data_IF_846335194617
#
_entry.id   IF_846335194617
#
_cell.length_a   1.000
_cell.length_b   1.000
_cell.length_c   1.000
_cell.angle_alpha   90.00
_cell.angle_beta   90.00
_cell.angle_gamma   90.00
#
_symmetry.space_group_name_H-M   'P 1'
#
loop_
_entity.id
_entity.type
_entity.pdbx_description
1 polymer ?
#
# COMPACT_ATOMS: atom_id res chain seq x y z
N UNK A 1 43.59 -22.35 -2.78
CA UNK A 1 42.34 -22.94 -1.96
C UNK A 1 42.67 -21.94 -0.56
N UNK A 2 42.94 -22.18 0.84
CA UNK A 2 42.73 -21.41 1.63
C UNK A 2 42.67 -19.67 1.64
N UNK A 3 43.27 -19.31 1.02
CA UNK A 3 42.67 -17.82 1.13
C UNK A 3 41.29 -17.59 0.02
N UNK A 4 40.74 -18.24 -0.98
CA UNK A 4 39.68 -18.33 -1.25
C UNK A 4 38.75 -18.96 -0.44
N UNK A 5 38.98 -20.20 0.51
CA UNK A 5 37.95 -20.23 1.40
C UNK A 5 37.97 -19.24 2.69
N UNK A 6 39.06 -18.70 2.74
CA UNK A 6 38.87 -17.90 4.07
C UNK A 6 38.17 -15.65 3.27
N UNK A 7 38.12 -15.68 2.44
CA UNK A 7 37.46 -14.96 1.80
C UNK A 7 35.36 -15.29 1.30
N UNK A 8 35.98 -16.41 0.88
CA UNK A 8 34.21 -16.93 0.78
C UNK A 8 33.53 -17.00 1.97
N UNK A 9 34.63 -17.34 3.40
CA UNK A 9 33.72 -17.39 5.01
C UNK A 9 33.27 -15.48 5.13
N UNK A 10 34.69 -15.22 4.46
CA UNK A 10 34.31 -13.80 4.86
C UNK A 10 32.54 -12.70 4.03
N UNK A 11 32.86 -13.23 2.73
CA UNK A 11 31.16 -12.92 2.04
C UNK A 11 30.27 -13.29 2.81
N UNK A 12 30.38 -14.97 2.86
CA UNK A 12 28.95 -15.29 3.65
C UNK A 12 28.79 -14.36 5.27
N UNK A 13 29.71 -14.54 6.12
CA UNK A 13 29.86 -13.35 7.23
C UNK A 13 28.98 -12.70 6.57
N UNK A 14 29.72 -11.85 6.05
CA UNK A 14 29.15 -10.46 5.22
C UNK A 14 27.48 -10.46 4.92
N UNK A 15 27.26 -11.53 4.28
CA UNK A 15 25.73 -11.73 3.73
C UNK A 15 24.81 -11.87 5.05
N UNK A 16 25.68 -12.59 5.62
CA UNK A 16 24.42 -12.70 7.10
C UNK A 16 24.55 -11.42 7.72
N UNK A 17 25.70 -10.77 7.90
CA UNK A 17 25.05 -9.67 8.74
C UNK A 17 23.78 -8.72 7.60
N UNK A 18 24.17 -8.51 6.68
CA UNK A 18 23.00 -7.77 5.56
C UNK A 18 21.81 -8.15 5.91
N UNK A 19 21.34 -9.93 5.86
CA UNK A 19 19.94 -10.14 6.03
C UNK A 19 19.95 -10.49 7.66
N UNK A 20 20.61 -9.83 8.80
CA UNK A 20 20.45 -9.82 10.25
C UNK A 20 20.26 -8.30 10.41
N UNK A 21 20.64 -7.30 9.30
CA UNK A 21 20.03 -5.76 9.35
C UNK A 21 18.68 -5.98 8.84
N UNK A 22 18.21 -6.13 7.79
CA UNK A 22 16.98 -6.57 6.86
C UNK A 22 15.92 -7.07 8.00
N UNK A 23 16.09 -8.32 8.63
CA UNK A 23 15.49 -8.36 9.32
C UNK A 23 15.16 -7.87 11.09
N UNK A 24 16.29 -6.84 11.31
CA UNK A 24 15.90 -6.09 12.34
C UNK A 24 14.93 -5.12 11.90
N UNK A 25 14.95 -4.22 10.82
CA UNK A 25 14.12 -3.37 10.24
C UNK A 25 12.83 -3.79 10.11
N UNK A 26 12.56 -4.77 9.86
CA UNK A 26 11.26 -5.66 9.85
C UNK A 26 10.58 -5.90 11.25
N UNK A 27 11.24 -6.31 12.01
CA UNK A 27 10.91 -7.02 13.43
C UNK A 27 10.80 -6.59 14.51
N UNK A 28 11.71 -5.40 14.18
CA UNK A 28 11.58 -3.96 15.49
C UNK A 28 11.20 -2.96 15.38
N UNK A 29 10.25 -3.13 16.08
CA UNK A 29 9.67 -1.58 16.02
C UNK A 29 10.60 -0.42 16.57
N UNK A 30 10.42 1.04 16.13
CA UNK A 30 11.16 1.82 16.00
C UNK A 30 9.91 3.01 16.90
N UNK A 31 10.40 3.31 18.21
CA UNK A 31 9.59 3.97 19.03
C UNK A 31 9.85 5.11 18.87
N UNK A 32 11.36 5.93 18.84
CA UNK A 32 12.30 7.05 17.94
C UNK A 32 11.49 7.63 16.45
N UNK A 33 11.06 9.08 16.66
CA UNK A 33 10.00 8.84 15.76
C UNK A 33 11.41 9.29 14.23
N UNK A 34 12.22 9.42 14.43
CA UNK A 34 13.51 9.68 13.58
C UNK A 34 13.77 8.02 12.79
N UNK A 35 13.76 7.61 13.99
CA UNK A 35 14.02 5.33 13.72
C UNK A 35 12.68 5.19 12.94
N UNK A 36 11.82 5.32 12.62
CA UNK A 36 10.66 5.58 12.38
C UNK A 36 10.15 5.41 11.32
N UNK A 37 10.73 7.04 10.69
CA UNK A 37 10.51 7.63 9.69
C UNK A 37 11.87 6.53 8.44
N UNK A 38 12.91 6.14 8.93
CA UNK A 38 13.76 5.36 8.14
C UNK A 38 13.46 4.20 8.19
N UNK A 39 13.21 3.63 9.22
CA UNK A 39 12.01 1.98 8.87
C UNK A 39 10.89 2.35 7.76
N UNK A 40 10.07 2.95 8.37
CA UNK A 40 8.86 3.03 7.14
C UNK A 40 9.63 3.29 5.47
N UNK A 41 10.45 4.31 5.32
CA UNK A 41 11.01 4.20 3.90
C UNK A 41 11.61 3.05 3.72
N UNK A 42 12.52 2.41 4.44
CA UNK A 42 13.08 1.06 4.31
C UNK A 42 11.87 -0.10 3.76
N UNK A 43 11.11 -0.03 4.77
CA UNK A 43 9.85 -1.08 4.34
C UNK A 43 9.02 -0.90 2.85
N UNK A 44 9.20 0.23 2.58
CA UNK A 44 8.49 1.00 1.29
C UNK A 44 9.32 0.65 0.30
N UNK A 45 10.45 0.98 0.28
CA UNK A 45 11.45 -0.07 -0.58
C UNK A 45 11.69 -0.77 -1.30
N UNK A 46 11.74 -1.84 0.20
CA UNK A 46 11.74 -2.97 0.27
C UNK A 46 10.58 -3.93 -0.59
N UNK A 47 9.63 -3.64 -0.14
CA UNK A 47 8.39 -3.91 -0.99
C UNK A 47 8.43 -3.83 -2.04
N UNK A 48 8.71 -2.92 -2.84
CA UNK A 48 9.04 -2.30 -4.55
C UNK A 48 10.03 -2.86 -5.00
N UNK A 49 11.11 -3.26 -4.48
CA UNK A 49 12.23 -3.78 -4.68
C UNK A 49 12.00 -4.97 -5.59
N UNK A 50 11.04 -6.19 -5.18
CA UNK A 50 10.67 -6.98 -6.62
C UNK A 50 10.05 -6.94 -7.63
N UNK A 51 9.05 -5.40 -6.98
CA UNK A 51 8.09 -4.90 -8.33
C UNK A 51 9.06 -4.50 -9.48
N UNK A 52 10.57 -3.14 -9.37
CA UNK A 52 11.22 -3.42 -10.13
C UNK A 52 12.28 -4.44 -11.24
N UNK A 53 12.05 -5.72 -10.30
CA UNK A 53 12.78 -6.83 -11.63
C UNK A 53 12.01 -6.66 -12.59
N UNK A 54 13.04 -7.22 -13.88
CA UNK A 54 12.00 -6.85 -15.30
C UNK A 54 11.45 -8.32 -15.72
N UNK A 55 10.38 -8.12 -15.71
CA UNK A 55 9.21 -9.72 -16.01
C UNK A 55 8.69 -10.74 -14.85
N UNK A 56 8.64 -9.96 -13.74
CA UNK A 56 7.63 -10.05 -12.71
C UNK A 56 6.12 -9.53 -12.88
N UNK A 57 5.27 -10.47 -13.63
CA UNK A 57 4.34 -9.50 -13.97
C UNK A 57 3.56 -9.10 -12.92
N UNK A 58 3.47 -7.36 -12.60
CA UNK A 58 2.69 -6.70 -12.20
C UNK A 58 1.03 -7.30 -11.97
N UNK A 59 0.70 -7.47 -11.21
CA UNK A 59 -1.00 -7.62 -11.00
C UNK A 59 -1.32 -6.38 -11.75
N UNK A 60 -1.28 -6.97 -12.88
CA UNK A 60 -1.60 -6.11 -13.96
C UNK A 60 -3.07 -5.79 -13.63
N UNK A 61 -3.72 -4.24 -13.45
CA UNK A 61 -5.16 -4.08 -13.67
C UNK A 61 -5.93 -4.84 -14.14
N UNK A 62 -6.03 -5.75 -15.19
CA UNK A 62 -6.59 -7.01 -15.69
C UNK A 62 -6.46 -8.03 -15.37
N UNK A 63 -5.34 -8.22 -14.17
CA UNK A 63 -5.18 -9.13 -13.42
C UNK A 63 -5.95 -8.94 -12.00
N UNK A 64 -6.42 -8.07 -11.63
CA UNK A 64 -6.69 -8.10 -10.78
C UNK A 64 -8.54 -7.70 -10.93
N UNK A 65 -8.71 -6.72 -12.02
CA UNK A 65 -10.14 -7.38 -12.91
C UNK A 65 -10.64 -9.06 -13.12
N UNK A 66 -10.05 -9.24 -13.94
CA UNK A 66 -10.08 -11.07 -13.90
C UNK A 66 -9.99 -11.26 -12.45
N UNK A 67 -9.70 -11.84 -11.21
CA UNK A 67 -9.47 -12.21 -10.27
C UNK A 67 -10.72 -11.90 -9.36
N UNK A 68 -11.50 -10.52 -9.80
CA UNK A 68 -12.61 -10.08 -9.45
C UNK A 68 -13.41 -10.60 -9.68
N UNK A 69 -13.94 -10.98 -10.62
CA UNK A 69 -14.92 -11.17 -11.77
C UNK A 69 -15.14 -12.53 -11.59
N UNK A 70 -13.85 -13.88 -11.23
CA UNK A 70 -14.09 -14.81 -10.91
C UNK A 70 -14.05 -15.13 -9.64
N UNK A 71 -14.02 -14.39 -8.91
CA UNK A 71 -14.20 -14.03 -7.05
C UNK A 71 -16.02 -14.76 -6.81
N UNK A 72 -16.10 -15.70 -6.65
CA UNK A 72 -17.78 -15.84 -6.05
C UNK A 72 -17.80 -15.05 -5.25
N UNK A 73 -19.12 -14.10 -5.76
CA UNK A 73 -19.71 -12.68 -4.23
C UNK A 73 -19.75 -13.36 -3.23
N UNK A 74 -18.89 -13.61 -2.47
CA UNK A 74 -18.86 -13.06 -1.02
C UNK A 74 -19.41 -12.15 -0.97
N UNK A 75 -20.91 -11.71 -0.59
CA UNK A 75 -21.35 -10.64 0.27
C UNK A 75 -20.37 -10.54 1.57
N UNK A 76 -19.19 -9.48 1.95
CA UNK A 76 -19.17 -9.01 3.31
C UNK A 76 -20.33 -8.82 3.79
N UNK A 77 -21.24 -8.93 4.96
CA UNK A 77 -21.70 -7.96 5.94
C UNK A 77 -21.57 -6.83 6.16
N UNK A 78 -22.25 -6.28 5.44
CA UNK A 78 -21.78 -4.48 5.46
C UNK A 78 -22.16 -4.73 7.08
N UNK A 79 -21.53 -4.10 7.63
CA UNK A 79 -21.52 -3.79 9.36
C UNK A 79 -22.84 -2.26 9.05
N UNK A 80 -24.13 -2.31 9.47
CA UNK A 80 -25.34 -2.15 9.53
C UNK A 80 -25.05 -0.36 9.80
N UNK A 81 -25.36 0.21 8.52
CA UNK A 81 -25.81 1.30 8.18
C UNK A 81 -27.26 1.64 8.47
N UNK A 82 -27.70 2.17 9.47
CA UNK A 82 -28.94 3.20 9.63
C UNK A 82 -29.57 3.50 8.37
N UNK A 83 -31.08 2.69 8.42
CA UNK A 83 -31.97 3.04 8.07
C UNK A 83 -32.22 4.11 6.42
N UNK A 84 -33.13 3.34 5.36
CA UNK A 84 -32.48 4.04 4.10
C UNK A 84 -34.00 5.21 3.85
N UNK A 85 -33.08 6.15 3.16
CA UNK A 85 -34.08 7.31 1.94
C UNK A 85 -33.08 7.60 0.87
N UNK A 86 -33.89 7.98 -0.24
CA UNK A 86 -34.45 7.11 -1.30
C UNK A 86 -32.95 7.17 -2.35
N UNK A 87 -33.21 6.47 -3.52
CA UNK A 87 -32.40 6.42 -4.94
C UNK A 87 -32.10 7.67 -5.50
N UNK A 88 -31.20 7.98 -5.67
CA UNK A 88 -30.40 9.24 -5.92
C UNK A 88 -29.41 8.83 -7.25
N UNK A 89 -29.83 8.58 -8.50
CA UNK A 89 -29.05 7.66 -9.49
C UNK A 89 -27.64 8.17 -9.70
N UNK A 90 -26.97 7.03 -9.82
CA UNK A 90 -25.57 7.11 -9.82
C UNK A 90 -24.69 7.88 -10.77
N UNK A 91 -24.67 8.68 -10.44
CA UNK A 91 -23.86 10.28 -10.72
C UNK A 91 -22.59 9.62 -10.47
N UNK A 92 -21.71 9.63 -11.60
CA UNK A 92 -20.17 9.44 -11.03
C UNK A 92 -19.35 10.43 -10.38
N UNK A 93 -18.50 9.98 -9.59
CA UNK A 93 -18.08 10.77 -8.22
C UNK A 93 -17.23 11.52 -9.35
N UNK A 94 -17.54 13.09 -9.10
CA UNK A 94 -16.60 13.98 -9.44
C UNK A 94 -15.60 14.40 -8.86
N UNK A 95 -15.40 13.96 -7.52
CA UNK A 95 -14.12 14.27 -6.45
C UNK A 95 -13.59 13.30 -6.06
N UNK A 96 -12.45 13.61 -5.81
CA UNK A 96 -11.65 12.44 -4.60
C UNK A 96 -10.72 13.31 -3.96
N UNK A 97 -10.55 12.37 -2.75
CA UNK A 97 -9.20 12.80 -1.20
C UNK A 97 -9.20 12.03 -1.14
N UNK A 98 -7.92 12.60 -0.28
CA UNK A 98 -7.27 11.14 0.54
C UNK A 98 -7.69 11.46 1.98
N UNK A 99 -7.96 10.48 2.96
CA UNK A 99 -7.95 10.42 4.29
C UNK A 99 -7.00 10.42 5.07
N UNK A 100 -7.33 10.52 6.69
CA UNK A 100 -6.18 10.40 7.47
C UNK A 100 -5.55 9.47 7.69
N UNK A 101 -6.03 7.92 6.95
CA UNK A 101 -5.23 7.29 6.89
C UNK A 101 -4.50 6.69 5.08
N UNK A 102 -4.46 8.02 4.80
CA UNK A 102 -3.82 7.80 3.08
C UNK A 102 -5.11 6.85 2.16
N UNK A 103 -6.19 6.49 2.27
CA UNK A 103 -6.89 6.29 1.52
C UNK A 103 -7.37 6.82 1.02
N UNK A 104 -7.52 6.63 -0.79
CA UNK A 104 -8.66 7.55 -1.74
C UNK A 104 -9.83 7.21 -1.22
N UNK A 105 -10.98 8.28 -0.67
CA UNK A 105 -12.09 8.78 -1.15
C UNK A 105 -12.54 9.45 -2.41
N UNK A 106 -14.33 9.04 -3.02
CA UNK A 106 -14.64 9.50 -4.00
C UNK A 106 -15.99 10.37 -3.77
N UNK A 107 -16.36 11.26 -4.24
CA UNK A 107 -17.33 12.04 -3.58
C UNK A 107 -18.29 12.56 -4.62
N UNK A 108 -19.56 13.04 -4.62
CA UNK A 108 -20.40 13.44 -5.82
C UNK A 108 -20.06 15.11 -5.72
N UNK A 109 -20.17 15.17 -4.54
CA UNK A 109 -19.72 17.00 -4.53
C UNK A 109 -19.05 16.96 -3.65
N UNK A 110 -18.49 18.87 -3.51
CA UNK A 110 -17.41 19.15 -2.49
C UNK A 110 -18.14 19.41 -0.57
N UNK A 111 -18.97 19.47 -0.95
CA UNK A 111 -19.75 19.50 0.73
C UNK A 111 -20.19 18.31 1.40
N UNK A 112 -19.99 16.53 0.60
CA UNK A 112 -19.71 15.31 1.33
C UNK A 112 -18.67 15.20 2.20
N UNK A 113 -17.04 16.00 1.25
CA UNK A 113 -16.24 15.89 1.94
C UNK A 113 -16.36 16.19 3.24
N UNK A 114 -15.34 15.83 4.25
CA UNK A 114 -15.42 16.47 5.39
C UNK A 114 -14.56 18.14 5.31
N UNK A 115 -14.82 19.10 6.14
CA UNK A 115 -14.33 20.53 6.14
C UNK A 115 -12.93 20.55 5.54
N UNK A 116 -12.01 19.26 6.63
CA UNK A 116 -10.46 19.49 6.66
C UNK A 116 -9.94 18.62 5.48
N UNK A 117 -10.67 18.29 4.60
CA UNK A 117 -10.45 17.25 3.48
C UNK A 117 -10.60 18.19 2.22
N UNK A 118 -11.84 19.33 2.36
CA UNK A 118 -11.52 20.06 0.80
C UNK A 118 -11.12 20.69 0.58
N UNK A 119 -9.56 20.85 1.45
CA UNK A 119 -8.59 21.91 0.39
C UNK A 119 -7.63 21.22 -0.24
N UNK A 120 -7.55 19.75 0.22
CA UNK A 120 -6.69 18.97 -0.56
C UNK A 120 -7.62 18.24 -1.79
N UNK A 121 -8.86 18.07 -1.46
CA UNK A 121 -10.00 17.65 -2.38
C UNK A 121 -9.42 17.84 -4.17
N UNK A 122 -9.28 16.82 -4.78
CA UNK A 122 -9.49 17.18 -6.39
C UNK A 122 -10.85 17.22 -6.72
N UNK A 123 -10.87 17.48 -8.60
CA UNK A 123 -11.95 17.13 -9.31
C UNK A 123 -11.49 15.92 -9.70
N UNK A 124 -12.82 15.20 -10.32
CA UNK A 124 -11.47 14.38 -11.47
C UNK A 124 -12.72 14.91 -12.82
N UNK A 125 -11.23 15.20 -13.77
CA UNK A 125 -11.62 15.54 -15.17
C UNK A 125 -11.96 13.88 -15.81
N UNK A 126 -13.17 14.63 -16.48
CA UNK A 126 -13.56 13.27 -17.22
C UNK A 126 -13.13 13.31 -18.96
#
# INVERSE_FOLDING_TARGET
>A
MKRLTRSLLWTILFLLILVAIDQFFMRVPAHQPALNAVRHFYLDFRTRLPHLVPGQKTTSVEAVIERAERAPARRQPQPESKKPAPATAVKDPSYFYADDQGELRFADSLDEIPKRFRKEAQRLEQ
#
